data_IF_652351372790
#
_entry.id   IF_652351372790
#
_cell.length_a   1.000
_cell.length_b   1.000
_cell.length_c   1.000
_cell.angle_alpha   90.00
_cell.angle_beta   90.00
_cell.angle_gamma   90.00
#
_symmetry.space_group_name_H-M   'P 1'
#
loop_
_entity.id
_entity.type
_entity.pdbx_description
1 polymer ?
#
# COMPACT_ATOMS: atom_id res chain seq x y z
N UNK A 1 -33.02 24.18 -59.14
CA UNK A 1 -31.00 24.20 -58.83
C UNK A 1 -31.08 25.04 -57.82
N UNK A 2 -32.23 25.80 -57.37
CA UNK A 2 -32.08 27.25 -56.02
C UNK A 2 -32.54 25.81 -55.17
N UNK A 3 -33.79 25.22 -54.82
CA UNK A 3 -33.86 24.77 -53.69
C UNK A 3 -32.50 23.69 -52.67
N UNK A 4 -31.84 22.89 -53.81
CA UNK A 4 -31.16 22.32 -53.19
C UNK A 4 -29.66 22.82 -52.63
N UNK A 5 -29.53 24.53 -53.15
CA UNK A 5 -28.23 25.56 -53.02
C UNK A 5 -29.00 25.94 -51.35
N UNK A 6 -30.17 26.61 -51.42
CA UNK A 6 -30.83 27.28 -49.81
C UNK A 6 -30.54 26.04 -48.53
N UNK A 7 -30.69 24.51 -48.97
CA UNK A 7 -30.53 23.87 -48.14
C UNK A 7 -29.29 23.42 -47.76
N UNK A 8 -28.54 23.89 -48.98
CA UNK A 8 -26.79 23.24 -48.60
C UNK A 8 -26.80 24.94 -47.33
N UNK A 9 -26.87 26.22 -47.95
CA UNK A 9 -26.78 26.95 -47.27
C UNK A 9 -27.28 27.09 -45.61
N UNK A 10 -28.40 26.60 -45.76
CA UNK A 10 -29.29 26.30 -44.31
C UNK A 10 -28.13 25.23 -43.24
N UNK A 11 -28.11 24.02 -44.04
CA UNK A 11 -26.96 22.74 -43.02
C UNK A 11 -25.79 23.53 -42.62
N UNK A 12 -25.32 24.46 -43.61
CA UNK A 12 -23.98 24.82 -43.78
C UNK A 12 -24.01 25.99 -42.01
N UNK A 13 -25.31 26.99 -42.50
CA UNK A 13 -25.23 27.74 -41.22
C UNK A 13 -25.45 27.23 -40.15
N UNK A 14 -26.39 25.78 -39.90
CA UNK A 14 -26.36 24.98 -38.90
C UNK A 14 -25.11 24.12 -38.53
N UNK A 15 -24.35 23.69 -38.99
CA UNK A 15 -22.73 23.31 -38.75
C UNK A 15 -22.05 24.27 -37.92
N UNK A 16 -22.43 25.30 -38.80
CA UNK A 16 -21.33 26.51 -37.85
C UNK A 16 -21.84 27.06 -36.99
N UNK A 17 -22.90 26.99 -37.01
CA UNK A 17 -23.22 27.31 -35.29
C UNK A 17 -23.22 26.24 -34.32
N UNK A 18 -23.25 25.15 -34.42
CA UNK A 18 -23.99 23.89 -33.09
C UNK A 18 -21.87 23.39 -33.33
N UNK A 19 -20.73 23.67 -34.44
CA UNK A 19 -19.77 23.50 -33.92
C UNK A 19 -18.77 23.74 -32.39
N UNK A 20 -18.75 25.15 -31.87
CA UNK A 20 -18.24 25.63 -30.86
C UNK A 20 -18.99 24.53 -29.74
N UNK A 21 -20.40 24.17 -29.92
CA UNK A 21 -21.02 23.16 -29.05
C UNK A 21 -20.33 21.59 -28.68
N UNK A 22 -20.25 21.52 -29.84
CA UNK A 22 -19.95 19.91 -30.48
C UNK A 22 -18.64 19.82 -29.91
N UNK A 23 -17.69 20.56 -29.90
CA UNK A 23 -16.30 21.37 -29.68
C UNK A 23 -16.30 21.03 -28.07
N UNK A 24 -17.01 22.27 -27.24
CA UNK A 24 -17.30 21.68 -25.97
C UNK A 24 -17.30 20.09 -25.40
N UNK A 25 -18.57 19.88 -26.40
CA UNK A 25 -18.94 18.60 -26.03
C UNK A 25 -17.79 17.38 -26.02
N UNK A 26 -17.01 17.36 -26.82
CA UNK A 26 -15.67 16.73 -26.95
C UNK A 26 -14.86 16.90 -26.11
N UNK A 27 -14.85 17.79 -25.65
CA UNK A 27 -13.48 18.21 -24.86
C UNK A 27 -13.93 18.12 -23.34
N UNK A 28 -14.92 18.14 -22.80
CA UNK A 28 -15.78 17.73 -21.51
C UNK A 28 -15.56 15.90 -21.32
N UNK A 29 -15.99 15.38 -22.29
CA UNK A 29 -16.09 13.71 -22.57
C UNK A 29 -14.44 13.45 -22.59
N UNK A 30 -13.76 14.57 -23.08
CA UNK A 30 -12.17 13.93 -22.72
C UNK A 30 -11.44 14.14 -21.34
N UNK A 31 -12.17 14.85 -20.97
CA UNK A 31 -11.47 15.35 -19.51
C UNK A 31 -12.04 14.94 -18.28
N UNK A 32 -13.63 14.58 -18.00
CA UNK A 32 -14.00 13.07 -17.96
C UNK A 32 -13.57 12.01 -18.10
N UNK A 33 -12.85 11.56 -18.84
CA UNK A 33 -12.00 10.46 -19.30
C UNK A 33 -10.45 10.74 -17.82
N UNK A 34 -10.26 11.88 -18.04
CA UNK A 34 -8.82 12.06 -17.62
C UNK A 34 -9.07 12.12 -16.29
N UNK A 35 -10.09 12.63 -15.61
CA UNK A 35 -10.62 12.48 -14.17
C UNK A 35 -10.66 11.37 -13.60
N UNK A 36 -11.59 10.44 -14.28
CA UNK A 36 -11.37 8.92 -13.64
C UNK A 36 -9.99 8.18 -14.36
N UNK A 37 -9.38 8.21 -15.19
CA UNK A 37 -7.67 7.80 -15.27
C UNK A 37 -6.99 8.50 -13.57
N UNK A 38 -6.66 10.02 -13.56
CA UNK A 38 -6.15 10.06 -12.16
C UNK A 38 -6.69 9.68 -11.21
N UNK A 39 -8.19 9.62 -10.73
CA UNK A 39 -8.48 8.66 -9.84
C UNK A 39 -8.27 7.10 -10.05
N UNK A 40 -8.43 6.67 -10.94
CA UNK A 40 -7.67 5.24 -10.06
C UNK A 40 -6.04 5.54 -10.17
N UNK A 41 -5.20 6.34 -10.91
CA UNK A 41 -3.82 6.60 -9.92
C UNK A 41 -3.63 6.93 -8.94
N UNK A 42 -4.64 7.93 -8.64
CA UNK A 42 -4.77 8.05 -6.71
C UNK A 42 -5.07 6.58 -5.93
N UNK A 43 -5.67 6.13 -6.29
CA UNK A 43 -6.39 4.78 -6.08
C UNK A 43 -5.17 3.38 -6.05
N UNK A 44 -4.42 3.48 -6.85
CA UNK A 44 -3.09 2.63 -6.96
C UNK A 44 -2.14 3.56 -6.33
N UNK A 45 -1.70 4.39 -6.11
CA UNK A 45 -0.64 5.19 -5.05
C UNK A 45 -0.77 4.80 -3.40
N UNK A 46 -2.15 5.18 -3.45
CA UNK A 46 -2.53 4.68 -1.88
C UNK A 46 -2.72 3.22 -1.40
N UNK A 47 -3.06 2.53 -2.60
CA UNK A 47 -2.94 0.92 -2.47
C UNK A 47 -1.20 0.76 -2.08
N UNK A 48 -0.34 0.93 -3.12
CA UNK A 48 0.82 1.37 -2.70
C UNK A 48 1.36 1.80 -1.40
N UNK A 49 0.75 2.69 -1.11
CA UNK A 49 1.41 3.39 0.24
C UNK A 49 1.17 2.32 1.74
N UNK A 50 -0.38 2.04 1.67
CA UNK A 50 -0.92 1.14 2.56
C UNK A 50 -0.02 -0.46 2.75
N UNK A 51 0.34 -0.89 1.29
CA UNK A 51 1.06 -1.89 1.16
C UNK A 51 2.66 -1.89 2.22
N UNK A 52 3.62 -0.92 1.87
CA UNK A 52 4.39 -0.65 2.33
C UNK A 52 4.51 -0.37 3.89
N UNK A 53 3.52 0.37 4.01
CA UNK A 53 3.17 0.66 5.67
C UNK A 53 2.43 -0.89 6.29
N UNK A 54 2.01 -1.60 5.97
CA UNK A 54 1.57 -2.95 6.12
C UNK A 54 3.33 -4.11 6.22
N UNK A 55 3.94 -3.67 5.36
CA UNK A 55 4.80 -4.36 5.07
C UNK A 55 6.26 -3.90 6.27
N UNK A 56 5.98 -2.51 6.77
CA UNK A 56 7.16 -1.94 8.08
C UNK A 56 6.24 -2.41 9.40
N UNK A 57 4.79 -2.41 9.05
CA UNK A 57 4.31 -3.45 10.70
C UNK A 57 4.50 -4.53 10.75
N UNK A 58 4.42 -5.28 9.77
CA UNK A 58 4.98 -7.08 9.97
C UNK A 58 6.79 -6.97 10.21
N UNK A 59 7.48 -6.05 9.71
CA UNK A 59 8.76 -5.52 10.06
C UNK A 59 8.90 -5.79 11.28
N UNK A 60 8.85 -4.32 12.14
CA UNK A 60 7.79 -4.22 13.34
C UNK A 60 7.92 -4.88 14.39
N UNK A 61 6.93 -6.14 14.26
CA UNK A 61 6.18 -7.40 14.98
C UNK A 61 7.31 -8.58 14.90
N UNK A 62 8.28 -8.56 14.22
CA UNK A 62 8.84 -10.13 13.18
C UNK A 62 10.05 -9.24 14.36
N UNK A 63 10.82 -7.93 14.96
CA UNK A 63 11.77 -7.52 15.37
C UNK A 63 11.35 -7.61 16.73
N UNK A 64 10.46 -7.07 17.57
CA UNK A 64 9.94 -7.45 18.51
C UNK A 64 9.97 -8.93 18.95
N UNK A 65 9.04 -9.79 18.12
CA UNK A 65 9.40 -10.76 18.81
C UNK A 65 10.58 -12.09 18.64
N UNK A 66 11.43 -11.62 18.14
CA UNK A 66 12.51 -11.98 17.73
C UNK A 66 13.58 -11.76 19.14
N UNK A 67 13.36 -9.91 19.68
CA UNK A 67 14.01 -9.98 20.43
C UNK A 67 13.16 -10.60 21.80
N UNK A 68 11.89 -10.95 21.96
CA UNK A 68 11.07 -11.73 22.85
C UNK A 68 11.37 -13.15 23.03
N UNK A 69 11.92 -13.71 21.75
CA UNK A 69 12.10 -14.87 21.60
C UNK A 69 14.01 -15.00 22.20
N UNK A 70 14.90 -14.07 21.55
CA UNK A 70 16.11 -14.15 22.41
C UNK A 70 16.28 -14.13 23.52
N UNK A 71 15.34 -13.25 24.55
CA UNK A 71 15.27 -13.25 25.65
C UNK A 71 14.72 -14.17 26.51
N UNK A 72 13.67 -14.86 26.04
CA UNK A 72 12.91 -16.59 26.61
C UNK A 72 13.71 -17.37 26.37
N UNK A 73 14.81 -17.34 25.45
CA UNK A 73 16.07 -18.48 25.33
C UNK A 73 16.63 -18.62 26.61
N UNK A 74 17.21 -17.08 26.62
CA UNK A 74 18.54 -16.84 27.89
C UNK A 74 17.68 -17.36 29.09
N UNK A 75 16.42 -16.67 29.36
CA UNK A 75 15.92 -17.01 30.69
C UNK A 75 15.92 -18.60 30.87
N UNK A 76 15.69 -19.44 29.85
CA UNK A 76 15.05 -20.54 30.01
C UNK A 76 16.71 -21.48 29.73
N UNK A 77 17.59 -20.88 29.16
CA UNK A 77 19.22 -21.60 29.67
C UNK A 77 19.62 -21.07 30.77
N UNK A 78 19.20 -19.83 31.13
CA UNK A 78 20.02 -19.40 33.13
C UNK A 78 19.33 -20.75 34.14
N UNK A 79 17.54 -20.94 33.52
CA UNK A 79 17.00 -22.33 34.34
C UNK A 79 17.35 -23.18 34.40
N UNK A 80 17.64 -23.68 33.29
CA UNK A 80 18.46 -25.24 33.18
C UNK A 80 20.02 -25.47 33.91
N UNK A 81 20.94 -23.91 33.73
CA UNK A 81 22.10 -24.08 34.48
C UNK A 81 21.73 -24.10 35.79
N UNK A 82 20.95 -23.37 36.30
CA UNK A 82 20.23 -23.59 37.60
C UNK A 82 20.33 -24.70 38.36
N UNK A 83 18.98 -25.44 37.48
CA UNK A 83 18.45 -26.57 37.61
C UNK A 83 19.32 -27.49 37.71
N UNK A 84 20.61 -27.76 36.77
CA UNK A 84 22.07 -28.70 36.65
C UNK A 84 22.59 -28.63 38.02
N UNK A 85 22.67 -27.48 38.67
CA UNK A 85 23.73 -26.74 39.51
C UNK A 85 23.07 -27.34 41.11
N UNK A 86 21.84 -27.11 41.10
CA UNK A 86 21.01 -28.19 42.23
C UNK A 86 20.82 -29.60 42.62
N UNK A 87 21.54 -29.81 43.54
CA UNK A 87 21.82 -31.43 43.88
C UNK A 87 20.67 -31.95 44.20
N UNK A 88 19.28 -31.44 44.50
CA UNK A 88 17.75 -31.83 44.67
C UNK A 88 16.98 -30.54 44.19
N UNK A 89 16.87 -30.66 42.99
CA UNK A 89 15.61 -29.71 42.40
C UNK A 89 14.55 -30.20 42.56
N UNK A 90 13.54 -28.83 43.14
CA UNK A 90 12.29 -29.16 43.29
C UNK A 90 11.50 -28.84 42.52
N UNK A 91 10.64 -29.39 43.01
CA UNK A 91 9.39 -29.74 41.46
C UNK A 91 8.78 -28.59 40.89
N UNK A 92 8.43 -27.37 41.47
CA UNK A 92 8.79 -26.25 41.16
C UNK A 92 9.49 -25.71 40.12
N UNK A 93 10.72 -25.92 40.51
CA UNK A 93 12.00 -25.25 39.77
C UNK A 93 11.90 -26.30 38.13
N UNK A 94 11.24 -27.27 38.25
CA UNK A 94 10.90 -28.30 36.93
C UNK A 94 10.24 -27.69 36.07
N UNK A 95 8.95 -27.17 37.20
CA UNK A 95 7.64 -27.05 36.24
C UNK A 95 8.23 -25.64 36.01
N UNK A 96 8.57 -24.43 36.40
CA UNK A 96 9.52 -23.36 35.75
C UNK A 96 10.62 -23.44 34.13
N UNK A 97 10.87 -24.61 34.48
CA UNK A 97 12.13 -24.38 33.62
C UNK A 97 10.97 -24.70 32.35
N UNK A 98 10.53 -26.05 32.29
CA UNK A 98 9.03 -26.62 31.36
C UNK A 98 8.92 -25.61 30.32
N UNK A 99 7.87 -25.04 31.59
CA UNK A 99 6.86 -23.76 31.21
C UNK A 99 8.00 -22.34 30.24
N UNK A 100 9.23 -22.46 30.91
CA UNK A 100 9.86 -21.40 30.24
C UNK A 100 10.68 -21.73 28.91
N UNK A 101 10.85 -23.74 28.83
CA UNK A 101 11.32 -23.47 27.62
C UNK A 101 9.85 -23.71 26.49
N UNK A 102 8.59 -23.97 26.78
CA UNK A 102 7.68 -24.14 26.49
C UNK A 102 7.40 -22.57 25.59
N UNK A 103 7.50 -21.70 26.28
CA UNK A 103 7.24 -20.20 26.32
C UNK A 103 8.35 -19.31 25.12
N UNK A 104 9.69 -19.87 25.22
CA UNK A 104 10.20 -19.80 24.24
C UNK A 104 10.07 -20.74 22.73
N UNK A 105 9.72 -22.02 22.62
CA UNK A 105 9.02 -22.71 21.74
C UNK A 105 8.05 -21.99 21.07
N UNK A 106 7.02 -21.47 21.43
CA UNK A 106 6.04 -20.41 21.34
C UNK A 106 6.46 -19.67 20.30
N UNK A 107 7.09 -18.68 20.99
CA UNK A 107 7.63 -17.57 20.32
C UNK A 107 8.83 -17.97 19.17
N UNK A 108 9.15 -18.77 19.21
CA UNK A 108 9.72 -19.82 17.84
C UNK A 108 8.96 -19.88 16.96
N UNK A 109 8.26 -20.59 17.17
CA UNK A 109 7.02 -20.70 16.20
C UNK A 109 6.41 -19.32 15.33
N UNK A 110 5.95 -18.17 16.35
CA UNK A 110 5.54 -17.31 16.00
C UNK A 110 6.44 -16.41 15.32
N UNK A 111 7.91 -16.24 15.69
CA UNK A 111 8.97 -15.53 14.57
C UNK A 111 8.75 -16.42 13.25
N UNK A 112 8.96 -17.92 13.35
CA UNK A 112 9.21 -18.42 12.01
C UNK A 112 8.22 -18.33 11.04
N UNK A 113 6.51 -17.92 11.59
CA UNK A 113 5.76 -17.48 10.57
C UNK A 113 5.70 -16.14 10.42
N UNK A 114 6.30 -15.22 11.51
CA UNK A 114 6.61 -13.73 10.84
C UNK A 114 7.63 -13.40 9.89
N UNK A 115 8.67 -14.38 10.13
CA UNK A 115 9.23 -14.41 9.35
C UNK A 115 9.18 -14.69 7.74
N UNK A 116 8.11 -16.16 7.40
CA UNK A 116 7.89 -16.26 6.21
C UNK A 116 6.56 -15.54 5.85
N UNK A 117 6.46 -15.05 6.56
CA UNK A 117 5.15 -13.67 6.21
C UNK A 117 5.63 -12.14 5.96
N UNK A 118 6.60 -12.02 6.25
CA UNK A 118 7.89 -10.72 6.00
C UNK A 118 8.33 -11.04 4.70
N UNK A 119 8.86 -12.15 4.07
CA UNK A 119 9.34 -12.74 3.43
C UNK A 119 8.19 -12.53 2.04
N UNK A 120 7.30 -13.06 2.20
CA UNK A 120 6.23 -13.20 1.34
C UNK A 120 5.83 -11.90 0.73
N UNK A 121 5.68 -10.56 1.89
CA UNK A 121 5.68 -9.69 1.78
C UNK A 121 6.25 -8.44 0.41
N UNK A 122 7.90 -8.78 1.32
CA UNK A 122 9.32 -8.31 0.45
C UNK A 122 9.22 -8.46 -1.17
N UNK A 123 8.69 -9.80 -1.56
CA UNK A 123 9.07 -10.57 -2.64
C UNK A 123 7.50 -9.92 -3.63
N UNK A 124 6.77 -9.70 -2.69
CA UNK A 124 5.01 -9.00 -3.43
C UNK A 124 5.48 -7.58 -3.82
N UNK A 125 5.80 -6.73 -2.75
CA UNK A 125 6.62 -5.43 -2.87
C UNK A 125 7.32 -5.51 -4.43
N UNK A 126 8.45 -6.15 -4.34
CA UNK A 126 9.59 -6.34 -5.34
C UNK A 126 9.18 -6.51 -6.35
N UNK A 127 8.08 -7.57 -6.56
CA UNK A 127 7.49 -7.71 -8.23
C UNK A 127 6.24 -6.35 -8.41
N UNK A 128 5.76 -5.42 -7.48
CA UNK A 128 4.89 -4.59 -7.83
C UNK A 128 6.45 -3.10 -7.99
N UNK A 129 7.41 -3.26 -7.80
CA UNK A 129 8.85 -2.27 -8.32
C UNK A 129 9.35 -1.30 -7.02
N UNK A 130 8.68 -1.99 -6.22
CA UNK A 130 9.01 -0.93 -4.80
C UNK A 130 9.87 -1.37 -3.76
N UNK A 131 11.39 -0.57 -3.55
CA UNK A 131 12.43 -0.79 -3.13
C UNK A 131 12.22 -0.95 -1.54
N UNK A 132 12.18 -2.58 -0.85
CA UNK A 132 12.20 -2.89 0.20
C UNK A 132 13.41 -2.25 1.16
N UNK A 133 14.79 -2.14 0.40
CA UNK A 133 15.76 -1.37 1.09
C UNK A 133 15.89 -0.03 1.52
N UNK A 134 14.72 1.08 1.14
CA UNK A 134 14.58 2.19 0.89
C UNK A 134 13.04 2.33 1.25
N UNK A 135 12.41 1.84 2.05
CA UNK A 135 11.06 2.75 2.24
C UNK A 135 10.44 3.64 2.42
N UNK A 136 11.44 4.40 3.25
CA UNK A 136 11.38 5.68 3.89
C UNK A 136 11.69 6.86 2.11
N UNK A 137 12.33 6.67 1.71
CA UNK A 137 12.22 7.34 0.34
C UNK A 137 11.12 6.91 -0.53
N UNK A 138 10.55 5.54 -0.68
CA UNK A 138 9.36 5.28 -1.42
C UNK A 138 8.42 5.80 -0.63
N UNK A 139 8.38 5.96 0.42
CA UNK A 139 7.07 6.48 1.28
C UNK A 139 7.07 8.16 0.90
N UNK A 140 8.15 8.29 0.57
CA UNK A 140 8.17 10.03 0.02
C UNK A 140 7.88 10.34 -1.41
N UNK A 141 8.47 9.46 -1.96
CA UNK A 141 8.05 9.21 -3.33
C UNK A 141 6.32 9.27 -3.63
N UNK A 142 5.60 7.59 -3.11
CA UNK A 142 4.82 7.89 -3.75
C UNK A 142 3.65 8.88 -2.87
N UNK A 143 4.13 10.03 -1.63
CA UNK A 143 3.55 10.65 -1.35
C UNK A 143 3.14 11.99 -1.94
N UNK A 144 4.49 12.35 -2.65
CA UNK A 144 4.53 13.21 -3.60
C UNK A 144 4.04 13.23 -4.71
N UNK A 145 3.73 11.64 -5.40
CA UNK A 145 2.83 11.36 -7.25
C UNK A 145 1.44 11.66 -6.56
N UNK A 146 0.95 11.21 -5.22
CA UNK A 146 -0.40 11.32 -4.69
C UNK A 146 -0.54 12.65 -4.55
N UNK A 147 0.30 14.00 -4.45
CA UNK A 147 -0.03 14.92 -4.06
C UNK A 147 -0.48 15.82 -4.92
N UNK A 148 0.67 15.36 -6.48
CA UNK A 148 0.41 15.80 -7.74
C UNK A 148 -1.06 15.79 -8.42
N UNK A 149 -1.04 14.27 -8.17
CA UNK A 149 -2.38 14.03 -9.03
C UNK A 149 -3.77 14.35 -8.37
N UNK A 150 -3.51 14.89 -6.91
CA UNK A 150 -4.35 15.50 -6.41
C UNK A 150 -4.43 17.12 -6.62
N UNK A 151 -3.59 17.30 -7.07
CA UNK A 151 -3.37 19.14 -7.91
C UNK A 151 -3.91 18.58 -8.84
N UNK A 152 -3.52 18.02 -9.56
CA UNK A 152 -3.91 17.72 -11.31
C UNK A 152 -5.61 17.13 -11.18
N UNK A 153 -6.07 16.83 -10.38
CA UNK A 153 -7.68 16.03 -10.73
C UNK A 153 -8.29 17.48 -9.69
N UNK A 154 -7.65 18.07 -8.79
CA UNK A 154 -8.65 20.11 -8.69
C UNK A 154 -8.74 20.52 -9.64
N UNK A 155 -7.75 20.50 -10.78
CA UNK A 155 -7.48 21.28 -11.43
C UNK A 155 -8.50 20.76 -13.01
N UNK A 156 -8.43 19.46 -12.30
CA UNK A 156 -9.52 18.73 -14.09
C UNK A 156 -10.90 18.78 -13.76
N UNK A 157 -11.09 18.86 -12.47
CA UNK A 157 -12.69 19.30 -12.06
C UNK A 157 -13.11 20.78 -12.35
N UNK A 158 -12.21 21.79 -12.00
CA UNK A 158 -12.60 23.09 -12.15
C UNK A 158 -12.29 23.43 -13.75
N UNK A 159 -11.51 22.65 -14.48
CA UNK A 159 -11.63 23.32 -16.03
C UNK A 159 -13.07 22.00 -16.46
N UNK A 160 -13.60 21.18 -15.96
CA UNK A 160 -14.45 20.50 -16.07
C UNK A 160 -16.14 21.75 -16.29
N UNK A 161 -16.15 21.71 -15.11
CA UNK A 161 -17.30 22.94 -14.30
C UNK A 161 -17.28 23.69 -15.00
N UNK A 162 -16.18 24.54 -15.73
CA UNK A 162 -16.32 25.48 -16.75
C UNK A 162 -16.34 24.70 -18.36
N UNK A 163 -16.61 23.79 -18.43
CA UNK A 163 -16.58 23.45 -20.01
C UNK A 163 -18.74 22.38 -20.07
N UNK A 164 -19.31 22.52 -18.56
CA UNK A 164 -20.58 22.28 -18.64
C UNK A 164 -21.24 23.19 -18.27
#
# INVERSE_FOLDING_TARGET
>A
MSKSLQLQVLLKAVDQATRPLKSIQQASQRLAGDIKTTQQTLKALDAQSARIEGFRKAQGQLAVTGKALKKAKEEAAALAVQFKATEKPTAQQARLLEASKRAAAELQTKYNGLRQSVQRQRDALNADGIATRNLSAEQRRLKASASEATTALGRQRGELERLS
#
